data_IF_125434047653
#
_entry.id   IF_125434047653
#
_cell.length_a   1.000
_cell.length_b   1.000
_cell.length_c   1.000
_cell.angle_alpha   90.00
_cell.angle_beta   90.00
_cell.angle_gamma   90.00
#
_symmetry.space_group_name_H-M   'P 1'
#
loop_
_entity.id
_entity.type
_entity.pdbx_description
1 polymer ?
#
# COMPACT_ATOMS: atom_id res chain seq x y z
N UNK A 1 14.67 -8.46 -16.81
CA UNK A 1 15.96 -7.50 -16.37
C UNK A 1 16.13 -6.92 -17.61
N UNK A 2 16.85 -8.23 -18.77
CA UNK A 2 17.34 -7.27 -20.08
C UNK A 2 16.13 -6.71 -20.78
N UNK A 3 15.15 -7.10 -20.80
CA UNK A 3 13.71 -6.15 -21.51
C UNK A 3 13.77 -5.04 -21.08
N UNK A 4 13.65 -4.62 -20.04
CA UNK A 4 13.60 -2.85 -19.09
C UNK A 4 14.69 -2.15 -19.63
N UNK A 5 16.20 -2.81 -19.43
CA UNK A 5 17.10 -2.23 -20.41
C UNK A 5 17.14 -1.58 -21.44
N UNK A 6 16.47 -2.45 -22.28
CA UNK A 6 16.40 -2.17 -23.93
C UNK A 6 15.59 -1.25 -24.16
N UNK A 7 14.24 -1.41 -23.48
CA UNK A 7 13.19 -0.28 -23.59
C UNK A 7 13.55 1.34 -23.24
N UNK A 8 14.26 1.18 -21.95
CA UNK A 8 14.59 2.47 -21.48
C UNK A 8 15.95 3.11 -23.04
N UNK A 9 16.71 2.48 -23.34
CA UNK A 9 17.27 3.01 -24.49
C UNK A 9 16.74 3.48 -25.70
N UNK A 10 15.47 2.85 -25.74
CA UNK A 10 14.62 3.53 -26.52
C UNK A 10 13.60 4.34 -26.83
N UNK A 11 13.88 5.19 -25.45
CA UNK A 11 13.44 6.44 -24.80
C UNK A 11 13.61 7.81 -25.41
N UNK A 12 12.63 8.84 -25.51
CA UNK A 12 13.68 10.18 -26.03
C UNK A 12 13.98 10.97 -25.20
N UNK A 13 15.41 10.85 -24.45
CA UNK A 13 15.76 11.49 -23.52
C UNK A 13 16.47 12.80 -23.79
N UNK A 14 15.82 13.99 -23.05
CA UNK A 14 16.01 15.67 -23.24
C UNK A 14 17.61 15.57 -23.05
N UNK A 15 18.45 15.40 -23.97
CA UNK A 15 19.90 15.74 -24.34
C UNK A 15 20.13 17.00 -24.62
N UNK A 16 19.37 17.70 -24.90
CA UNK A 16 19.20 19.20 -25.19
C UNK A 16 18.77 20.44 -24.10
N UNK A 17 18.72 19.75 -22.84
CA UNK A 17 18.21 20.55 -21.70
C UNK A 17 19.18 20.99 -20.76
N UNK A 18 19.71 22.52 -20.93
CA UNK A 18 20.64 22.36 -19.84
C UNK A 18 19.86 22.69 -18.49
N UNK A 19 18.31 22.58 -18.35
CA UNK A 19 18.13 22.54 -16.99
C UNK A 19 17.96 21.13 -16.22
N UNK A 20 18.63 21.20 -14.74
CA UNK A 20 18.97 19.90 -14.21
C UNK A 20 17.52 19.41 -13.43
N UNK A 21 16.49 20.58 -13.59
CA UNK A 21 15.21 20.06 -12.99
C UNK A 21 14.81 19.51 -14.41
N UNK A 22 14.42 19.86 -15.45
CA UNK A 22 13.99 19.43 -16.38
C UNK A 22 14.21 17.93 -16.88
N UNK A 23 15.87 17.73 -16.86
CA UNK A 23 16.48 16.46 -17.38
C UNK A 23 16.09 15.58 -16.01
N UNK A 24 15.63 15.56 -14.82
CA UNK A 24 15.26 15.00 -13.67
C UNK A 24 14.34 14.56 -13.94
N UNK A 25 13.20 15.45 -14.37
CA UNK A 25 11.37 15.27 -14.63
C UNK A 25 11.64 13.97 -15.86
N UNK A 26 12.48 14.10 -16.62
CA UNK A 26 12.54 13.61 -17.74
C UNK A 26 12.49 12.04 -17.88
N UNK A 27 13.83 12.22 -16.98
CA UNK A 27 14.37 10.77 -16.71
C UNK A 27 13.46 10.02 -15.50
N UNK A 28 12.87 11.02 -15.03
CA UNK A 28 12.24 9.96 -13.58
C UNK A 28 10.35 9.41 -14.11
N UNK A 29 9.82 10.16 -15.43
CA UNK A 29 8.76 9.96 -16.93
C UNK A 29 9.14 9.02 -17.47
N UNK A 30 10.08 8.89 -17.88
CA UNK A 30 10.44 8.09 -18.75
C UNK A 30 10.85 6.52 -18.21
N UNK A 31 11.27 6.25 -16.87
CA UNK A 31 11.40 5.01 -16.30
C UNK A 31 10.40 4.61 -15.66
N UNK A 32 8.93 5.94 -15.11
CA UNK A 32 8.35 5.32 -14.99
C UNK A 32 7.12 4.77 -15.92
N UNK A 33 7.30 5.16 -17.04
CA UNK A 33 6.23 4.93 -18.62
C UNK A 33 6.58 3.66 -19.12
N UNK A 34 8.14 3.53 -19.05
CA UNK A 34 8.64 1.88 -19.60
C UNK A 34 8.45 1.24 -18.38
N UNK A 35 8.14 1.37 -16.83
CA UNK A 35 7.60 0.32 -15.89
C UNK A 35 6.60 -0.27 -16.03
N UNK A 36 5.98 1.15 -15.99
CA UNK A 36 4.19 0.51 -16.66
C UNK A 36 3.63 0.27 -17.94
N UNK A 37 4.03 0.49 -18.86
CA UNK A 37 4.64 -0.56 -20.45
C UNK A 37 4.31 -2.25 -19.74
N UNK A 38 5.84 -2.27 -18.99
CA UNK A 38 5.96 -3.65 -19.05
C UNK A 38 5.97 -4.70 -18.10
N UNK A 39 5.30 -3.94 -16.89
CA UNK A 39 4.90 -4.35 -15.95
C UNK A 39 3.74 -2.97 -15.18
N UNK A 40 2.32 -3.57 -15.92
CA UNK A 40 0.93 -2.56 -15.51
C UNK A 40 1.48 -2.19 -14.28
N UNK A 41 0.58 -1.65 -13.72
CA UNK A 41 0.16 -1.77 -12.07
C UNK A 41 -1.13 -2.84 -12.24
N UNK A 42 -0.64 -4.01 -11.18
CA UNK A 42 -1.91 -4.55 -10.91
C UNK A 42 -2.73 -3.51 -10.44
N UNK A 43 -4.22 -3.22 -11.04
CA UNK A 43 -4.88 -2.79 -10.26
C UNK A 43 -5.30 -4.18 -9.06
N UNK A 44 -5.16 -4.11 -7.94
CA UNK A 44 -5.73 -4.71 -6.85
C UNK A 44 -7.03 -4.52 -6.52
N UNK A 45 -7.97 -5.21 -7.23
CA UNK A 45 -9.47 -5.75 -7.37
C UNK A 45 -9.25 -6.02 -5.75
N UNK A 46 -9.25 -5.61 -4.51
CA UNK A 46 -10.05 -5.81 -3.32
C UNK A 46 -11.67 -6.36 -3.62
N UNK A 47 -11.68 -7.45 -4.06
CA UNK A 47 -12.31 -8.18 -4.07
C UNK A 47 -12.44 -8.09 -2.57
N UNK A 48 -13.88 -7.81 -2.05
CA UNK A 48 -14.42 -8.16 -0.79
C UNK A 48 -14.69 -9.60 -0.98
N UNK A 49 -13.94 -10.68 -0.77
CA UNK A 49 -13.84 -11.80 -1.57
C UNK A 49 -15.28 -12.23 -0.66
N UNK A 50 -16.38 -12.92 -1.82
CA UNK A 50 -17.17 -13.28 -1.41
C UNK A 50 -17.15 -14.84 -1.37
N UNK A 51 -17.26 -15.03 -0.37
CA UNK A 51 -17.21 -16.42 0.55
C UNK A 51 -16.31 -16.57 1.53
N UNK A 52 -15.51 -15.01 2.29
CA UNK A 52 -14.66 -15.60 3.69
C UNK A 52 -15.42 -15.05 4.84
N UNK A 53 -15.80 -15.86 5.10
CA UNK A 53 -16.66 -15.70 6.76
C UNK A 53 -15.77 -15.50 7.65
N UNK A 54 -14.71 -15.19 7.76
CA UNK A 54 -13.90 -14.60 8.78
C UNK A 54 -14.18 -12.92 8.55
N UNK A 55 -14.35 -12.44 6.93
CA UNK A 55 -13.70 -11.35 6.31
C UNK A 55 -15.55 -10.48 6.78
N UNK A 56 -16.02 -10.24 8.04
CA UNK A 56 -17.86 -9.70 7.70
C UNK A 56 -17.18 -8.30 8.18
N UNK A 57 -18.47 -7.44 8.23
CA UNK A 57 -18.43 -6.30 8.72
C UNK A 57 -18.33 -6.06 10.12
N UNK A 58 -18.48 -6.39 10.77
CA UNK A 58 -18.02 -6.77 12.13
C UNK A 58 -16.44 -6.79 12.72
N UNK A 59 -16.18 -7.81 11.82
CA UNK A 59 -14.38 -8.16 11.48
C UNK A 59 -13.43 -6.47 11.74
N UNK A 60 -14.67 -6.12 10.22
CA UNK A 60 -13.71 -4.86 9.78
C UNK A 60 -13.45 -3.62 10.96
N UNK A 61 -14.87 -3.71 11.42
CA UNK A 61 -15.55 -2.57 12.18
C UNK A 61 -14.14 -2.26 13.89
N UNK A 62 -14.23 -3.85 13.78
CA UNK A 62 -13.24 -4.07 14.78
C UNK A 62 -11.26 -4.23 14.77
N UNK A 63 -11.03 -3.91 13.61
CA UNK A 63 -9.75 -3.52 12.86
C UNK A 63 -9.87 -2.35 12.68
N UNK A 64 -10.35 -1.69 12.15
CA UNK A 64 -10.22 -0.51 12.15
C UNK A 64 -10.24 0.45 13.53
N UNK A 65 -10.92 0.10 14.26
CA UNK A 65 -10.68 0.48 15.78
C UNK A 65 -9.29 0.12 16.99
N UNK A 66 -9.00 -0.95 16.13
CA UNK A 66 -7.18 -1.43 16.75
C UNK A 66 -6.60 -0.75 15.87
N UNK A 67 -6.91 -0.18 14.82
CA UNK A 67 -5.98 0.57 14.30
C UNK A 67 -5.73 2.05 14.06
N UNK A 68 -7.33 2.53 14.90
CA UNK A 68 -7.45 3.63 15.53
C UNK A 68 -6.67 4.13 16.40
N UNK A 69 -6.64 2.81 17.74
CA UNK A 69 -5.78 2.61 19.13
C UNK A 69 -4.05 2.93 19.05
N UNK A 70 -3.91 2.44 17.69
CA UNK A 70 -2.50 2.19 17.48
C UNK A 70 -1.76 3.50 17.22
N UNK A 71 -2.77 4.27 16.01
CA UNK A 71 -2.05 5.50 15.25
C UNK A 71 -2.27 6.45 16.91
N UNK A 72 -3.16 6.27 17.52
CA UNK A 72 -3.02 7.06 19.00
C UNK A 72 -2.21 7.02 19.72
N UNK A 73 -1.77 5.56 19.84
CA UNK A 73 -0.53 5.48 20.87
C UNK A 73 0.76 6.21 20.16
N UNK A 74 1.19 5.22 19.26
CA UNK A 74 2.07 5.99 18.36
C UNK A 74 2.37 8.00 18.50
N UNK A 75 1.07 8.67 18.38
CA UNK A 75 1.20 9.76 19.08
C UNK A 75 0.99 10.38 20.45
N UNK A 76 0.80 9.83 21.20
CA UNK A 76 0.16 10.03 22.36
C UNK A 76 1.04 9.37 23.72
N UNK A 77 1.61 8.61 23.37
CA UNK A 77 2.82 7.65 23.83
C UNK A 77 1.98 6.93 25.17
N UNK A 78 0.79 7.04 25.20
CA UNK A 78 -0.21 6.78 26.44
C UNK A 78 -0.56 5.36 26.69
N UNK A 79 0.30 4.32 27.44
CA UNK A 79 -0.32 3.30 27.84
C UNK A 79 -1.42 2.82 27.69
N UNK A 80 -2.43 3.43 28.14
CA UNK A 80 -3.81 3.00 27.80
C UNK A 80 -4.61 3.26 26.80
N UNK A 81 -3.76 3.56 25.42
CA UNK A 81 -3.99 3.30 24.10
C UNK A 81 -3.59 2.31 23.90
N UNK A 82 -2.41 2.08 24.13
CA UNK A 82 -1.50 0.74 23.71
C UNK A 82 -2.64 -0.54 24.70
N UNK A 83 -2.70 -0.83 25.93
CA UNK A 83 -4.17 -1.28 26.16
C UNK A 83 -5.13 -1.77 25.36
N UNK A 84 -5.71 -0.42 24.84
CA UNK A 84 -6.65 -0.26 24.51
C UNK A 84 -6.76 -1.45 22.88
N UNK A 85 -5.27 -0.73 22.54
CA UNK A 85 -5.17 -1.64 20.88
C UNK A 85 -5.26 -3.10 21.36
N UNK A 86 -4.04 -3.41 22.41
CA UNK A 86 -4.44 -5.17 22.50
C UNK A 86 -5.36 -5.56 22.62
N UNK A 87 -6.69 -4.97 23.64
CA UNK A 87 -7.76 -5.30 23.47
C UNK A 87 -8.49 -5.54 21.97
N UNK A 88 -8.58 -4.71 21.57
CA UNK A 88 -9.21 -4.58 20.14
C UNK A 88 -8.48 -5.75 19.38
N UNK A 89 -7.28 -6.14 19.25
CA UNK A 89 -6.46 -7.10 18.48
C UNK A 89 -6.90 -8.81 18.86
N UNK A 90 -7.25 -8.20 20.55
CA UNK A 90 -7.99 -9.69 20.69
C UNK A 90 -8.83 -10.09 20.25
N UNK A 91 -9.80 -9.07 20.60
CA UNK A 91 -11.26 -9.21 20.13
C UNK A 91 -10.90 -9.59 18.45
N UNK A 92 -10.48 -9.08 17.50
CA UNK A 92 -10.16 -9.45 16.10
C UNK A 92 -9.68 -10.64 16.48
N UNK A 93 -8.99 -11.47 16.73
CA UNK A 93 -8.67 -12.94 16.45
C UNK A 93 -9.48 -13.46 17.20
N UNK A 94 -10.07 -13.14 18.37
CA UNK A 94 -11.59 -14.01 18.43
C UNK A 94 -12.41 -14.00 17.39
N UNK A 95 -13.27 -12.97 16.69
CA UNK A 95 -14.19 -12.71 15.81
C UNK A 95 -13.62 -14.00 14.67
N UNK A 96 -12.33 -13.84 14.56
CA UNK A 96 -12.30 -14.57 12.95
C UNK A 96 -11.76 -16.13 13.48
N UNK A 97 -11.29 -16.37 14.63
CA UNK A 97 -11.13 -17.75 15.13
C UNK A 97 -12.64 -18.50 15.01
N UNK A 98 -13.87 -17.62 15.66
CA UNK A 98 -15.47 -18.32 15.26
C UNK A 98 -16.07 -18.29 14.29
N UNK A 99 -15.22 -17.53 13.15
CA UNK A 99 -16.36 -17.68 11.71
C UNK A 99 -15.09 -18.16 10.87
N UNK A 100 -13.70 -18.81 11.30
CA UNK A 100 -13.17 -19.68 10.63
C UNK A 100 -13.58 -21.36 10.99
#
# INVERSE_FOLDING_TARGET
MKELSLALLEENWNDTSCNIDVIYQNLMNNIVSVVDKISPPQKKVISTRPGIRWFDAEVKLTQKQREKYYKIFKFTGNDQDFENYKLKQNLVVGLIRKKE
#
